data_IF_711090824446
#
_entry.id   IF_711090824446
#
_cell.length_a   1.000
_cell.length_b   1.000
_cell.length_c   1.000
_cell.angle_alpha   90.00
_cell.angle_beta   90.00
_cell.angle_gamma   90.00
#
_symmetry.space_group_name_H-M   'P 1'
#
loop_
_entity.id
_entity.type
_entity.pdbx_description
1 polymer ?
#
# COMPACT_ATOMS: atom_id res chain seq x y z
N UNK A 1 46.48 -3.30 72.93
CA UNK A 1 45.48 -2.70 71.57
C UNK A 1 46.01 -4.03 71.03
N UNK A 2 45.30 -4.72 70.18
CA UNK A 2 46.29 -6.10 69.34
C UNK A 2 45.92 -5.09 68.06
N UNK A 3 46.63 -5.35 66.99
CA UNK A 3 46.22 -4.95 65.47
C UNK A 3 46.04 -5.82 64.80
N UNK A 4 44.49 -5.89 64.22
CA UNK A 4 43.86 -6.95 63.55
C UNK A 4 44.56 -6.92 62.07
N UNK A 5 45.57 -8.10 61.42
CA UNK A 5 46.06 -8.02 60.01
C UNK A 5 44.71 -8.03 58.76
N UNK A 6 45.09 -6.79 58.26
CA UNK A 6 44.62 -6.74 56.81
C UNK A 6 44.54 -8.17 56.23
N UNK A 7 43.81 -8.98 56.18
CA UNK A 7 43.80 -9.77 54.86
C UNK A 7 43.74 -8.82 53.41
N UNK A 8 45.14 -9.37 53.01
CA UNK A 8 45.43 -8.43 51.10
C UNK A 8 44.72 -9.72 50.91
N UNK A 9 43.71 -9.03 49.92
CA UNK A 9 42.95 -9.33 48.46
C UNK A 9 44.03 -9.75 47.38
N UNK A 10 43.98 -10.99 47.03
CA UNK A 10 44.96 -11.22 45.73
C UNK A 10 43.97 -11.30 44.60
N UNK A 11 44.63 -9.79 43.65
CA UNK A 11 43.98 -9.91 42.76
C UNK A 11 43.43 -10.67 41.43
N UNK A 12 44.68 -11.88 42.04
CA UNK A 12 44.78 -12.98 41.06
C UNK A 12 44.06 -14.37 41.31
N UNK A 13 43.33 -14.40 42.34
CA UNK A 13 42.04 -15.32 42.44
C UNK A 13 40.91 -15.35 41.54
N UNK A 14 41.41 -15.31 39.98
CA UNK A 14 40.56 -15.91 39.05
C UNK A 14 40.41 -17.09 39.44
N UNK A 15 39.24 -17.38 39.06
CA UNK A 15 38.06 -18.52 38.88
C UNK A 15 38.83 -19.67 38.10
N UNK A 16 39.66 -20.33 37.58
CA UNK A 16 40.13 -21.57 36.85
C UNK A 16 38.95 -21.25 35.92
N UNK A 17 39.04 -20.93 34.86
CA UNK A 17 38.58 -21.14 33.60
C UNK A 17 37.80 -22.75 33.74
N UNK A 18 37.04 -23.13 32.91
CA UNK A 18 36.86 -24.41 33.03
C UNK A 18 37.60 -25.10 31.76
N UNK A 19 39.09 -25.81 31.80
CA UNK A 19 39.53 -26.45 30.45
C UNK A 19 38.61 -27.65 30.84
N UNK A 20 38.85 -27.49 29.19
CA UNK A 20 37.99 -28.87 28.75
C UNK A 20 38.70 -29.84 28.79
N UNK A 21 38.18 -31.46 29.46
CA UNK A 21 38.92 -32.06 30.02
C UNK A 21 39.58 -32.90 28.82
N UNK A 22 40.51 -33.14 28.51
CA UNK A 22 41.16 -34.63 28.01
C UNK A 22 40.73 -35.58 27.86
N UNK A 23 39.63 -36.23 28.27
CA UNK A 23 39.04 -37.28 28.29
C UNK A 23 38.28 -37.04 26.73
N UNK A 24 38.44 -38.52 26.17
CA UNK A 24 38.01 -39.32 24.79
C UNK A 24 36.48 -39.07 24.77
N UNK A 25 35.76 -38.78 23.79
CA UNK A 25 34.30 -38.64 24.11
C UNK A 25 34.37 -40.14 23.52
N UNK A 26 33.01 -40.61 24.38
CA UNK A 26 33.25 -41.83 24.37
C UNK A 26 32.03 -42.31 22.72
N UNK A 27 32.81 -43.56 21.87
CA UNK A 27 32.10 -43.63 20.76
C UNK A 27 30.70 -43.66 20.43
N UNK A 28 29.89 -44.35 21.91
CA UNK A 28 28.25 -44.07 21.86
C UNK A 28 27.89 -42.54 21.08
N UNK A 29 28.11 -41.95 21.65
CA UNK A 29 28.28 -40.21 22.29
C UNK A 29 28.02 -39.97 20.33
N UNK A 30 29.02 -39.98 19.52
CA UNK A 30 29.00 -39.82 18.02
C UNK A 30 27.83 -40.86 17.30
N UNK A 31 27.97 -42.11 18.03
CA UNK A 31 26.50 -42.45 16.85
C UNK A 31 25.14 -42.40 17.56
N UNK A 32 25.13 -41.77 18.39
CA UNK A 32 23.87 -40.81 19.34
C UNK A 32 23.85 -39.47 18.61
N UNK A 33 24.82 -39.07 17.85
CA UNK A 33 24.89 -37.32 17.46
C UNK A 33 24.44 -37.87 15.52
N UNK A 34 24.89 -39.17 15.23
CA UNK A 34 24.66 -39.17 13.99
C UNK A 34 23.74 -39.77 13.54
N UNK A 35 22.75 -40.48 14.78
CA UNK A 35 21.13 -40.72 14.54
C UNK A 35 20.44 -39.83 15.23
N UNK A 36 20.67 -38.32 15.74
CA UNK A 36 20.18 -37.35 16.19
C UNK A 36 20.08 -36.54 14.58
N UNK A 37 21.31 -36.37 14.19
CA UNK A 37 20.82 -35.66 12.54
C UNK A 37 20.44 -36.79 11.81
N UNK A 38 20.39 -37.59 11.56
CA UNK A 38 19.70 -38.51 10.56
C UNK A 38 17.93 -38.29 10.99
N UNK A 39 17.40 -38.37 12.24
CA UNK A 39 16.16 -37.87 12.74
C UNK A 39 15.74 -36.83 12.05
N UNK A 40 16.88 -35.30 12.85
CA UNK A 40 16.76 -34.36 12.19
C UNK A 40 16.50 -34.04 10.58
N UNK A 41 17.09 -34.77 9.97
CA UNK A 41 17.44 -34.40 8.39
C UNK A 41 15.90 -35.28 8.01
N UNK A 42 15.56 -36.11 8.52
CA UNK A 42 14.40 -36.87 8.28
C UNK A 42 12.66 -35.92 8.45
N UNK A 43 13.14 -34.95 9.75
CA UNK A 43 12.22 -34.82 10.42
C UNK A 43 11.72 -33.27 9.43
N UNK A 44 13.13 -32.67 9.59
CA UNK A 44 12.97 -31.44 8.67
C UNK A 44 12.43 -31.89 7.31
N UNK A 45 13.09 -32.83 6.59
CA UNK A 45 12.67 -33.25 5.21
C UNK A 45 10.81 -33.44 5.13
N UNK A 46 10.53 -33.99 6.49
CA UNK A 46 8.89 -34.59 6.25
C UNK A 46 8.30 -33.06 6.73
N UNK A 47 8.55 -32.23 7.40
CA UNK A 47 7.66 -31.12 8.69
C UNK A 47 8.40 -29.86 8.01
N UNK A 48 9.40 -29.74 7.21
CA UNK A 48 10.10 -28.06 7.27
C UNK A 48 9.96 -27.73 5.96
N UNK A 49 9.22 -28.63 5.05
CA UNK A 49 8.39 -28.02 3.62
C UNK A 49 9.68 -28.03 2.60
N UNK A 50 11.07 -28.39 2.50
CA UNK A 50 12.47 -27.48 2.23
C UNK A 50 12.13 -27.55 0.76
N UNK A 51 11.94 -28.93 -0.16
CA UNK A 51 10.92 -28.43 -1.72
C UNK A 51 9.76 -29.05 -1.72
N UNK A 52 8.75 -28.46 -0.85
CA UNK A 52 7.45 -29.07 -1.08
C UNK A 52 7.08 -28.03 -2.39
N UNK A 53 7.12 -28.41 -3.06
CA UNK A 53 6.27 -27.63 -4.41
C UNK A 53 5.00 -26.75 -3.77
N UNK A 54 4.31 -27.09 -2.89
CA UNK A 54 3.07 -26.31 -2.74
C UNK A 54 3.10 -24.96 -1.71
N UNK A 55 5.13 -24.99 -0.86
CA UNK A 55 5.49 -23.80 -0.40
C UNK A 55 5.81 -22.97 -0.97
N UNK A 56 6.24 -23.26 -2.56
CA UNK A 56 7.16 -22.36 -3.16
C UNK A 56 6.61 -22.29 -4.37
N UNK A 57 5.63 -22.86 -5.39
CA UNK A 57 4.42 -22.26 -5.86
C UNK A 57 3.11 -23.37 -5.44
N UNK A 58 2.71 -22.46 -4.52
CA UNK A 58 1.34 -23.13 -4.02
C UNK A 58 0.27 -23.27 -5.32
N UNK A 59 0.37 -22.32 -6.46
CA UNK A 59 -0.68 -22.56 -6.82
C UNK A 59 -0.13 -23.35 -8.67
N UNK A 60 -1.03 -23.97 -8.78
CA UNK A 60 -0.39 -25.31 -9.96
C UNK A 60 -0.36 -24.78 -11.55
N UNK A 61 -1.33 -23.36 -11.63
CA UNK A 61 -1.52 -23.20 -12.98
C UNK A 61 -1.52 -21.43 -13.23
N UNK A 62 -1.32 -20.59 -14.46
CA UNK A 62 -1.45 -19.82 -14.47
C UNK A 62 -3.24 -19.19 -13.71
N UNK A 63 -4.20 -20.28 -13.93
CA UNK A 63 -5.96 -19.70 -14.05
C UNK A 63 -5.97 -19.79 -12.50
N UNK A 64 -5.32 -20.63 -11.64
CA UNK A 64 -5.47 -20.83 -10.25
C UNK A 64 -4.95 -19.53 -9.60
N UNK A 65 -3.54 -19.32 -9.84
CA UNK A 65 -3.17 -17.66 -9.61
C UNK A 65 -3.76 -16.63 -10.12
N UNK A 66 -4.82 -16.45 -11.06
CA UNK A 66 -5.69 -15.92 -11.34
C UNK A 66 -6.81 -15.59 -10.54
N UNK A 67 -7.20 -16.50 -10.04
CA UNK A 67 -8.32 -17.16 -9.41
C UNK A 67 -8.23 -16.17 -7.86
N UNK A 68 -7.13 -16.48 -7.10
CA UNK A 68 -6.65 -15.77 -6.11
C UNK A 68 -6.48 -14.44 -6.10
N UNK A 69 -6.48 -14.09 -7.16
CA UNK A 69 -6.08 -12.41 -7.35
C UNK A 69 -7.19 -11.48 -7.51
N UNK A 70 -7.62 -10.44 -6.79
CA UNK A 70 -8.24 -9.85 -6.79
C UNK A 70 -8.88 -9.83 -8.03
N UNK A 71 -9.95 -9.86 -8.36
CA UNK A 71 -10.69 -9.81 -10.16
C UNK A 71 -11.42 -8.43 -10.00
N UNK A 72 -10.82 -8.18 -11.14
CA UNK A 72 -11.50 -7.03 -11.44
C UNK A 72 -12.87 -6.62 -11.55
N UNK A 73 -13.98 -7.66 -10.63
CA UNK A 73 -14.79 -7.03 -10.30
C UNK A 73 -15.21 -6.11 -9.86
N UNK A 74 -16.43 -5.48 -9.77
CA UNK A 74 -16.43 -4.38 -9.12
C UNK A 74 -16.23 -4.64 -7.24
N UNK A 75 -16.50 -5.68 -6.79
CA UNK A 75 -15.53 -6.14 -5.39
C UNK A 75 -13.87 -5.61 -5.19
N UNK A 76 -13.24 -5.78 -6.34
CA UNK A 76 -11.88 -5.90 -6.63
C UNK A 76 -11.12 -4.12 -6.41
N UNK A 77 -12.35 -3.57 -7.71
CA UNK A 77 -11.69 -2.37 -7.63
C UNK A 77 -11.86 -1.33 -6.66
N UNK A 78 -13.18 -1.93 -5.45
CA UNK A 78 -13.16 -0.83 -4.25
C UNK A 78 -12.52 -1.07 -3.39
N UNK A 79 -11.47 -2.47 -3.17
CA UNK A 79 -10.08 -2.82 -2.31
C UNK A 79 -9.11 -2.31 -2.68
N UNK A 80 -8.33 -2.50 -3.65
CA UNK A 80 -7.32 -1.57 -4.72
C UNK A 80 -7.81 -0.30 -4.29
N UNK A 81 -8.70 0.24 -4.63
CA UNK A 81 -8.96 1.82 -4.67
C UNK A 81 -9.28 2.22 -3.64
N UNK A 82 -9.36 1.75 -2.49
CA UNK A 82 -9.23 1.84 -1.28
C UNK A 82 -8.11 2.42 -0.32
N UNK A 83 -7.19 1.22 -0.68
CA UNK A 83 -5.59 1.37 -1.10
C UNK A 83 -5.00 2.21 -0.92
N UNK A 84 -5.44 2.43 -2.83
CA UNK A 84 -4.56 3.48 -3.07
C UNK A 84 -5.07 5.08 -2.76
N UNK A 85 -6.43 5.22 -2.53
CA UNK A 85 -7.20 6.30 -1.89
C UNK A 85 -6.24 6.87 -0.74
N UNK A 86 -6.02 5.55 0.63
CA UNK A 86 -5.30 5.90 1.35
C UNK A 86 -4.01 6.55 1.68
N UNK A 87 -3.19 6.24 0.50
CA UNK A 87 -1.99 6.71 0.03
C UNK A 87 -1.97 8.15 -0.56
N UNK A 88 -2.88 7.97 -1.87
CA UNK A 88 -2.32 9.56 -2.50
C UNK A 88 -3.60 10.27 -2.23
N UNK A 89 -4.93 10.14 -1.61
CA UNK A 89 -5.81 11.13 -1.38
C UNK A 89 -6.21 11.48 -0.06
N UNK A 90 -5.96 10.56 0.81
CA UNK A 90 -6.49 10.76 2.25
C UNK A 90 -5.59 11.88 3.45
N UNK A 91 -4.21 11.86 2.31
CA UNK A 91 -3.84 12.74 3.77
C UNK A 91 -4.17 14.49 3.48
N UNK A 92 -5.01 14.79 2.02
CA UNK A 92 -5.76 15.60 1.83
C UNK A 92 -7.53 16.06 2.47
N UNK A 93 -7.84 15.15 1.93
CA UNK A 93 -9.21 14.75 2.13
C UNK A 93 -9.46 13.82 3.09
N UNK A 94 -8.93 13.50 3.95
CA UNK A 94 -9.48 12.42 4.98
C UNK A 94 -9.81 11.08 4.72
N UNK A 95 -9.38 10.11 5.41
CA UNK A 95 -9.95 8.33 5.18
C UNK A 95 -11.24 8.75 4.41
N UNK A 96 -12.45 9.69 5.55
CA UNK A 96 -13.95 9.34 5.24
C UNK A 96 -14.50 10.51 3.95
N UNK A 97 -13.76 11.11 3.29
CA UNK A 97 -13.83 11.69 2.35
C UNK A 97 -14.17 13.31 2.93
N UNK A 98 -14.15 13.80 4.12
CA UNK A 98 -14.65 14.63 5.09
C UNK A 98 -14.15 16.21 4.47
N UNK A 99 -13.05 16.07 3.74
CA UNK A 99 -12.05 17.10 3.32
C UNK A 99 -11.36 17.44 4.72
N UNK A 100 -10.61 18.72 4.69
CA UNK A 100 -10.23 19.57 5.93
C UNK A 100 -9.88 20.67 5.76
N UNK A 101 -10.72 21.46 6.23
CA UNK A 101 -11.04 23.05 6.60
C UNK A 101 -9.68 23.42 6.64
N UNK A 102 -9.25 23.23 7.31
CA UNK A 102 -7.64 23.85 7.68
C UNK A 102 -6.79 24.06 7.33
N UNK A 103 -6.63 23.51 5.74
CA UNK A 103 -5.91 23.55 4.64
C UNK A 103 -6.57 23.68 3.85
N UNK A 104 -7.90 24.43 3.57
CA UNK A 104 -9.14 24.73 2.12
C UNK A 104 -9.39 23.29 1.21
N UNK A 105 -8.90 21.92 1.89
CA UNK A 105 -9.39 20.60 1.25
C UNK A 105 -10.66 20.56 1.18
N UNK A 106 -11.49 20.55 -0.29
CA UNK A 106 -13.29 20.22 -0.41
C UNK A 106 -13.26 18.56 -0.40
N UNK A 107 -14.53 18.34 0.66
CA UNK A 107 -14.71 17.35 0.94
C UNK A 107 -15.27 16.52 -0.47
N UNK A 108 -15.18 15.28 -0.42
CA UNK A 108 -15.46 14.16 -1.22
C UNK A 108 -16.58 13.75 -1.48
N UNK A 109 -17.08 13.29 0.28
CA UNK A 109 -18.15 12.79 1.13
C UNK A 109 -19.40 13.85 0.41
N UNK A 110 -20.24 13.08 -0.61
CA UNK A 110 -21.66 14.15 -0.74
C UNK A 110 -21.16 15.11 -2.35
N UNK A 111 -19.78 15.24 -3.02
CA UNK A 111 -19.22 15.93 -3.68
C UNK A 111 -20.96 15.74 -4.87
N UNK A 112 -20.55 17.05 -5.89
CA UNK A 112 -21.43 16.80 -7.14
C UNK A 112 -20.65 16.52 -8.00
N UNK A 113 -19.26 17.10 -7.55
CA UNK A 113 -18.19 16.81 -8.67
C UNK A 113 -17.53 15.28 -8.57
N UNK A 114 -18.11 14.50 -7.49
CA UNK A 114 -17.75 13.23 -7.81
C UNK A 114 -19.42 12.59 -7.71
N UNK A 115 -19.99 12.92 -7.33
CA UNK A 115 -21.22 12.30 -8.22
C UNK A 115 -22.00 12.48 -9.68
N UNK A 116 -21.42 13.19 -10.15
CA UNK A 116 -21.58 13.33 -11.86
C UNK A 116 -21.17 12.21 -12.67
N UNK A 117 -22.29 11.94 -13.53
CA UNK A 117 -22.91 10.86 -14.25
C UNK A 117 -21.22 10.53 -14.59
N UNK A 118 -20.62 11.08 -15.42
CA UNK A 118 -19.62 11.06 -16.32
C UNK A 118 -18.16 10.87 -15.34
N UNK A 119 -17.24 10.65 -15.72
CA UNK A 119 -16.08 10.81 -14.67
C UNK A 119 -14.61 11.75 -15.04
N UNK A 120 -14.94 13.01 -16.63
CA UNK A 120 -13.91 13.45 -17.09
C UNK A 120 -13.81 14.76 -16.47
N UNK A 121 -14.24 14.96 -15.55
CA UNK A 121 -13.93 16.33 -15.07
C UNK A 121 -12.84 15.80 -13.64
N UNK A 122 -13.14 14.84 -12.63
CA UNK A 122 -12.52 14.48 -12.01
C UNK A 122 -10.98 13.71 -12.20
N UNK A 123 -11.28 13.48 -13.45
CA UNK A 123 -10.13 12.61 -14.27
C UNK A 123 -9.35 13.40 -14.45
N UNK A 124 -9.25 14.88 -15.49
CA UNK A 124 -8.66 15.87 -15.36
C UNK A 124 -8.12 16.37 -14.19
N UNK A 125 -8.66 16.26 -12.93
CA UNK A 125 -8.23 17.24 -11.84
C UNK A 125 -7.20 16.19 -11.12
N UNK A 126 -7.38 15.36 -11.09
CA UNK A 126 -6.76 13.90 -10.45
C UNK A 126 -5.29 14.33 -10.91
N UNK A 127 -5.16 14.09 -12.66
CA UNK A 127 -4.40 14.25 -14.11
C UNK A 127 -3.35 15.16 -14.03
N UNK A 128 -4.34 16.37 -13.75
CA UNK A 128 -3.13 17.43 -13.92
C UNK A 128 -3.74 18.48 -12.76
N UNK A 129 -4.37 18.47 -12.01
CA UNK A 129 -4.47 19.31 -10.68
C UNK A 129 -6.00 20.08 -10.77
N UNK A 130 -6.15 21.15 -9.72
CA UNK A 130 -7.25 22.12 -9.68
C UNK A 130 -6.61 23.37 -8.60
N UNK A 131 -6.73 24.38 -9.69
CA UNK A 131 -6.29 25.83 -9.15
C UNK A 131 -7.70 26.76 -8.67
N UNK A 132 -7.26 27.56 -8.23
CA UNK A 132 -8.67 28.80 -8.15
C UNK A 132 -9.81 28.07 -6.75
N UNK A 133 -10.70 28.98 -6.73
CA UNK A 133 -12.12 28.44 -5.53
C UNK A 133 -13.02 27.26 -6.46
N UNK A 134 -12.86 26.66 -5.76
CA UNK A 134 -13.90 25.11 -6.25
C UNK A 134 -15.38 25.35 -5.18
N UNK A 135 -16.44 25.57 -5.92
CA UNK A 135 -17.61 25.45 -4.85
C UNK A 135 -17.82 23.60 -4.80
N UNK A 136 -18.17 23.31 -3.52
CA UNK A 136 -18.47 21.68 -3.05
C UNK A 136 -19.95 22.16 -2.31
N UNK A 137 -21.43 21.65 -2.07
CA UNK A 137 -22.50 21.43 -1.76
C UNK A 137 -22.72 22.67 -1.27
N UNK A 138 -22.39 23.86 -2.21
CA UNK A 138 -23.28 25.40 -1.82
C UNK A 138 -22.02 26.15 -1.73
N UNK A 139 -20.65 25.69 -0.71
CA UNK A 139 -19.86 26.31 0.01
C UNK A 139 -18.58 26.93 -1.04
N UNK A 140 -17.98 27.36 -0.46
CA UNK A 140 -16.95 27.77 -2.00
C UNK A 140 -15.75 27.18 -1.14
N UNK A 141 -14.49 26.97 -1.73
CA UNK A 141 -13.39 26.37 -0.53
C UNK A 141 -12.45 27.03 -1.66
N UNK A 142 -11.59 27.44 -0.98
CA UNK A 142 -10.18 28.05 -1.44
C UNK A 142 -9.23 28.87 -2.56
N UNK A 143 -8.27 28.98 -1.67
CA UNK A 143 -7.83 29.52 -2.59
C UNK A 143 -6.28 28.47 -2.35
N UNK A 144 -6.68 27.14 -1.94
CA UNK A 144 -6.13 25.86 -2.85
C UNK A 144 -5.81 25.64 -4.40
N UNK A 145 -4.60 24.61 -3.93
CA UNK A 145 -4.16 23.88 -5.26
C UNK A 145 -3.93 22.36 -5.05
N UNK A 146 -5.11 21.69 -5.96
CA UNK A 146 -4.81 20.43 -5.76
C UNK A 146 -3.81 20.01 -6.59
N UNK A 147 -2.73 19.75 -6.32
CA UNK A 147 -1.33 18.75 -7.10
C UNK A 147 -2.03 18.06 -7.74
N UNK A 148 -1.48 17.47 -8.99
CA UNK A 148 -1.64 16.66 -10.11
C UNK A 148 -1.09 15.20 -9.45
N UNK A 149 -1.84 14.91 -8.90
CA UNK A 149 -1.27 13.31 -8.94
C UNK A 149 -1.04 12.18 -9.79
N UNK A 150 -1.88 12.67 -11.04
CA UNK A 150 -2.06 11.54 -12.22
C UNK A 150 -1.07 11.19 -12.83
N UNK A 151 0.27 12.28 -12.85
CA UNK A 151 1.33 12.58 -13.50
C UNK A 151 2.09 11.88 -12.38
N UNK A 152 2.38 12.11 -10.98
CA UNK A 152 3.49 11.45 -10.18
C UNK A 152 3.13 10.16 -10.00
N UNK A 153 2.17 9.07 -10.09
CA UNK A 153 1.64 7.86 -10.59
C UNK A 153 3.06 7.05 -10.98
N UNK A 154 3.77 6.32 -10.16
CA UNK A 154 4.35 5.61 -10.99
C UNK A 154 4.02 4.23 -12.09
N UNK A 155 4.92 3.92 -13.09
CA UNK A 155 4.34 3.05 -14.07
C UNK A 155 4.31 3.75 -15.61
N UNK A 156 3.93 3.04 -15.87
CA UNK A 156 3.17 3.67 -17.51
C UNK A 156 1.87 3.92 -17.64
N UNK A 157 1.53 4.38 -18.68
CA UNK A 157 0.65 5.51 -19.60
C UNK A 157 -1.32 4.16 -19.06
N UNK A 158 -0.62 3.13 -18.93
CA UNK A 158 -1.72 2.06 -18.71
C UNK A 158 -1.82 2.08 -17.00
N UNK A 159 -0.91 1.68 -16.32
CA UNK A 159 -1.01 1.26 -15.14
C UNK A 159 -1.20 3.08 -13.99
N UNK A 160 -0.73 4.16 -14.32
CA UNK A 160 -1.71 5.42 -13.70
C UNK A 160 -3.27 4.91 -14.25
N UNK A 161 -3.79 4.93 -15.26
CA UNK A 161 -4.91 4.73 -15.52
C UNK A 161 -6.05 4.11 -14.65
N UNK A 162 -4.96 2.57 -15.08
CA UNK A 162 -5.57 1.21 -14.28
C UNK A 162 -5.46 1.63 -12.65
N UNK A 163 -4.86 2.89 -11.76
CA UNK A 163 -4.79 3.47 -10.43
C UNK A 163 -5.34 4.49 -10.29
N UNK A 164 -5.52 5.15 -11.50
CA UNK A 164 -6.86 6.14 -11.23
C UNK A 164 -8.37 5.71 -11.44
N UNK A 165 -8.27 4.64 -12.63
CA UNK A 165 -9.71 4.11 -12.22
C UNK A 165 -10.14 3.27 -11.09
N UNK A 166 -9.14 2.67 -10.25
CA UNK A 166 -9.37 2.02 -9.22
C UNK A 166 -9.70 3.28 -7.90
N UNK A 167 -9.22 3.93 -8.19
CA UNK A 167 -9.20 5.31 -6.99
C UNK A 167 -10.50 5.75 -7.15
N UNK A 168 -10.93 5.95 -8.29
CA UNK A 168 -12.54 6.62 -7.93
C UNK A 168 -13.30 5.11 -8.12
N UNK A 169 -12.77 4.26 -8.75
CA UNK A 169 -13.81 3.02 -8.12
C UNK A 169 -14.38 3.58 -6.48
N UNK A 170 -13.52 3.53 -5.82
CA UNK A 170 -13.19 3.57 -4.46
C UNK A 170 -14.91 4.79 -4.07
N UNK A 171 -13.29 6.02 -4.43
CA UNK A 171 -14.03 6.96 -4.09
C UNK A 171 -15.25 7.64 -4.47
N UNK A 172 -16.08 7.37 -5.56
CA UNK A 172 -17.59 7.17 -6.14
C UNK A 172 -18.43 6.36 -5.68
N UNK A 173 -18.05 5.34 -5.03
CA UNK A 173 -19.04 4.27 -4.82
C UNK A 173 -18.68 4.31 -2.79
N UNK A 174 -17.86 5.00 -2.33
CA UNK A 174 -17.66 5.13 -0.65
C UNK A 174 -18.73 6.46 -0.59
N UNK A 175 -18.01 7.58 -1.40
CA UNK A 175 -18.49 9.08 -1.06
C UNK A 175 -19.62 9.97 -1.93
N UNK A 176 -19.65 9.24 -3.21
CA UNK A 176 -21.07 9.57 -3.97
C UNK A 176 -21.92 8.79 -4.01
N UNK A 177 -23.24 8.95 -3.95
CA UNK A 177 -24.49 8.03 -3.95
C UNK A 177 -25.05 7.61 -6.04
N UNK A 178 -24.76 6.42 -6.00
CA UNK A 178 -25.35 6.27 -7.22
C UNK A 178 -23.95 6.29 -8.25
N UNK A 179 -22.89 6.03 -8.55
CA UNK A 179 -21.66 6.70 -9.19
C UNK A 179 -21.69 5.23 -10.37
N UNK A 180 -21.73 5.81 -11.33
CA UNK A 180 -21.11 4.94 -12.45
C UNK A 180 -19.57 4.31 -12.71
N UNK A 181 -19.54 3.26 -12.96
CA UNK A 181 -18.33 2.76 -12.91
C UNK A 181 -17.68 3.77 -13.89
N UNK A 182 -15.79 3.88 -13.59
CA UNK A 182 -14.61 4.42 -14.21
C UNK A 182 -14.14 3.52 -14.92
N UNK A 183 -14.44 3.10 -16.19
CA UNK A 183 -13.11 2.24 -17.44
C UNK A 183 -12.20 2.91 -17.55
N UNK A 184 -10.91 2.15 -17.18
CA UNK A 184 -9.48 1.94 -17.71
C UNK A 184 -9.20 2.96 -19.11
N UNK A 185 -10.09 2.07 -20.27
CA UNK A 185 -10.26 2.72 -21.62
C UNK A 185 -10.34 4.67 -21.23
N UNK A 186 -11.51 4.92 -20.22
CA UNK A 186 -12.16 6.04 -20.42
C UNK A 186 -11.22 7.21 -19.53
N UNK A 187 -10.46 6.46 -18.45
CA UNK A 187 -9.33 7.63 -17.66
C UNK A 187 -8.27 7.81 -19.22
N UNK A 188 -7.82 6.76 -19.94
CA UNK A 188 -7.00 7.03 -20.70
C UNK A 188 -7.07 7.82 -22.18
N UNK A 189 -8.31 7.57 -22.08
CA UNK A 189 -8.73 8.79 -23.56
C UNK A 189 -8.78 10.07 -23.17
N UNK A 190 -9.12 10.61 -22.17
CA UNK A 190 -9.21 11.54 -20.92
C UNK A 190 -7.96 12.27 -20.82
N UNK A 191 -7.00 11.16 -20.33
CA UNK A 191 -5.50 11.42 -20.06
C UNK A 191 -4.72 12.03 -21.53
N UNK A 192 -4.91 11.03 -22.74
CA UNK A 192 -4.38 11.24 -23.99
C UNK A 192 -4.64 12.94 -23.88
N UNK A 193 -5.74 13.00 -24.24
CA UNK A 193 -6.86 14.84 -24.51
C UNK A 193 -5.78 15.61 -23.72
N UNK A 194 -5.78 15.28 -23.04
CA UNK A 194 -5.08 16.44 -21.38
C UNK A 194 -3.46 16.34 -21.70
N UNK A 195 -2.98 15.33 -22.64
CA UNK A 195 -1.46 15.50 -22.05
C UNK A 195 -0.74 16.50 -22.95
N UNK A 196 -0.94 17.23 -23.89
CA UNK A 196 -0.40 18.56 -23.90
C UNK A 196 -0.12 19.95 -22.89
N UNK A 197 -1.53 19.30 -22.27
CA UNK A 197 -1.39 21.09 -21.01
C UNK A 197 -0.20 20.43 -19.92
N UNK A 198 0.11 21.22 -19.67
CA UNK A 198 1.07 22.00 -18.50
C UNK A 198 0.50 22.47 -17.72
N UNK A 199 -0.46 23.21 -17.29
CA UNK A 199 -1.13 23.97 -16.08
C UNK A 199 -2.36 23.20 -15.79
N UNK A 200 -2.80 23.57 -14.68
CA UNK A 200 -3.90 23.44 -13.89
C UNK A 200 -5.15 23.19 -14.29
N UNK A 201 -6.03 22.81 -13.96
CA UNK A 201 -7.74 23.42 -14.35
C UNK A 201 -7.67 24.31 -13.53
N UNK A 202 -8.78 25.36 -14.28
CA UNK A 202 -10.26 25.82 -13.00
C UNK A 202 -11.25 25.16 -12.90
N UNK A 203 -11.67 25.99 -11.96
CA UNK A 203 -13.22 24.96 -12.30
C UNK A 203 -14.29 25.42 -12.62
N UNK A 204 -13.64 26.88 -13.73
CA UNK A 204 -14.93 27.07 -14.66
C UNK A 204 -14.60 26.39 -16.27
N UNK A 205 -13.32 26.36 -16.22
CA UNK A 205 -12.70 24.96 -17.23
C UNK A 205 -13.67 23.79 -17.14
N UNK A 206 -13.40 23.79 -16.36
CA UNK A 206 -14.10 21.69 -15.51
C UNK A 206 -15.29 21.91 -16.26
N UNK A 207 -16.07 22.69 -15.53
CA UNK A 207 -17.60 23.42 -15.38
C UNK A 207 -18.40 23.64 -16.92
N UNK A 208 -17.57 23.91 -17.73
CA UNK A 208 -17.51 24.02 -19.00
C UNK A 208 -17.58 22.20 -20.34
N UNK A 209 -17.19 21.57 -19.27
CA UNK A 209 -17.28 20.07 -19.62
C UNK A 209 -17.98 19.73 -19.27
N UNK A 210 -19.41 18.79 -20.79
CA UNK A 210 -20.20 17.60 -19.96
C UNK A 210 -20.29 16.99 -18.81
N UNK A 211 -21.11 16.92 -18.45
CA UNK A 211 -21.66 16.00 -16.93
C UNK A 211 -21.50 14.58 -16.75
N UNK A 212 -21.51 14.67 -18.38
CA UNK A 212 -22.02 12.86 -18.99
C UNK A 212 -20.56 12.33 -19.66
N UNK A 213 -19.26 12.93 -19.59
CA UNK A 213 -18.26 12.82 -20.37
C UNK A 213 -17.38 11.60 -19.43
#
# INVERSE_FOLDING_TARGET
>A
MKATPQGTIDPHAGGAEPRAGREAVPVWFFLFALLLAFWAMVSFDQHGGWFDQRIYAPDRSIEEVESHQPQSSEDGCFGEGRRLYGMNCAPCHMDNGAGNPGNGCPPLAGSEWLAAPGAGRVVRIISKGLTGPVEVKGQAYGSGTMTPIGDQLAGDEQQKAETIAAILCYARKAFASNPAPVSVQQVLSIRDQIKPRSTYFTAEELKAIPENE
#
